data_IF_425767549445
#
_entry.id   IF_425767549445
#
_cell.length_a   1.000
_cell.length_b   1.000
_cell.length_c   1.000
_cell.angle_alpha   90.00
_cell.angle_beta   90.00
_cell.angle_gamma   90.00
#
_symmetry.space_group_name_H-M   'P 1'
#
loop_
_entity.id
_entity.type
_entity.pdbx_description
1 polymer ?
#
# COMPACT_ATOMS: atom_id res chain seq x y z
N UNK A 1 -14.75 5.67 -25.05
CA UNK A 1 -15.18 6.06 -23.79
C UNK A 1 -13.81 5.56 -22.89
N UNK A 2 -13.30 6.76 -22.58
CA UNK A 2 -11.99 5.43 -21.51
C UNK A 2 -12.84 5.25 -20.07
N UNK A 3 -12.90 4.32 -19.48
CA UNK A 3 -13.69 3.97 -18.48
C UNK A 3 -12.63 4.45 -17.03
N UNK A 4 -13.42 4.95 -16.26
CA UNK A 4 -12.25 5.74 -15.37
C UNK A 4 -12.00 4.74 -14.14
N UNK A 5 -10.75 3.96 -14.32
CA UNK A 5 -10.16 3.06 -12.77
C UNK A 5 -10.46 4.38 -11.68
N UNK A 6 -11.03 4.06 -10.61
CA UNK A 6 -10.93 4.60 -9.34
C UNK A 6 -10.45 3.21 -8.40
N UNK A 7 -9.06 3.85 -8.12
CA UNK A 7 -7.80 3.10 -7.22
C UNK A 7 -8.34 3.62 -6.00
N UNK A 8 -8.45 2.45 -5.07
CA UNK A 8 -8.76 2.04 -3.41
C UNK A 8 -7.37 1.32 -3.07
N UNK A 9 -7.23 1.32 -1.38
CA UNK A 9 -5.98 0.91 -0.64
C UNK A 9 -6.92 -0.56 -0.08
N UNK A 10 -6.10 -1.32 -0.40
CA UNK A 10 -6.83 -3.17 -0.27
C UNK A 10 -6.56 -2.66 1.30
N UNK A 11 -8.09 -3.08 1.88
CA UNK A 11 -7.79 -2.89 3.63
C UNK A 11 -7.52 -4.16 4.02
N UNK A 12 -6.97 -5.19 3.28
CA UNK A 12 -5.76 -6.46 4.60
C UNK A 12 -4.42 -5.63 4.01
N UNK A 13 -4.44 -4.38 3.89
CA UNK A 13 -2.78 -3.87 3.61
C UNK A 13 -2.72 -3.11 5.38
N UNK A 14 -1.89 -2.90 5.81
CA UNK A 14 -1.26 -2.11 6.59
C UNK A 14 -0.17 -1.33 6.11
N UNK A 15 -0.22 0.16 6.59
CA UNK A 15 0.65 0.83 6.00
C UNK A 15 1.18 1.66 7.39
N UNK A 16 2.68 1.76 7.34
CA UNK A 16 3.41 2.00 8.50
C UNK A 16 4.49 3.48 7.66
N UNK A 17 4.46 4.25 8.65
CA UNK A 17 5.76 5.39 7.84
C UNK A 17 6.86 5.55 9.31
N UNK A 18 7.91 5.13 8.46
CA UNK A 18 8.86 5.76 9.48
C UNK A 18 10.26 6.42 8.44
N UNK A 19 9.79 7.84 9.43
CA UNK A 19 10.64 8.44 8.60
C UNK A 19 10.37 9.34 7.60
N UNK A 20 11.19 9.01 6.25
CA UNK A 20 11.04 9.80 4.76
C UNK A 20 10.22 8.14 3.80
N UNK A 21 9.95 7.04 4.80
CA UNK A 21 9.74 5.90 4.19
C UNK A 21 8.84 5.70 4.57
N UNK A 22 7.57 4.75 3.45
CA UNK A 22 6.31 3.98 4.08
C UNK A 22 6.75 2.53 3.85
N UNK A 23 6.36 1.69 4.57
CA UNK A 23 5.71 0.21 4.56
C UNK A 23 4.35 -0.18 4.28
N UNK A 24 4.63 -1.23 3.46
CA UNK A 24 2.97 -2.07 3.45
C UNK A 24 3.54 -3.25 3.72
N UNK A 25 2.48 -4.18 4.60
CA UNK A 25 2.59 -4.97 5.18
C UNK A 25 1.17 -6.12 4.54
N UNK A 26 0.62 -6.94 3.69
CA UNK A 26 -0.44 -7.51 4.34
C UNK A 26 -0.78 -8.24 5.81
N UNK A 27 -2.42 -8.36 6.04
CA UNK A 27 -2.33 -8.61 7.75
C UNK A 27 -2.83 -10.21 7.17
N UNK A 28 -1.35 -10.65 7.69
CA UNK A 28 -2.13 -12.40 7.02
C UNK A 28 -3.25 -13.08 7.51
N UNK A 29 -3.44 -14.18 7.06
CA UNK A 29 -4.86 -15.04 7.15
C UNK A 29 -3.99 -16.20 6.58
N UNK A 30 -3.06 -16.54 6.01
CA UNK A 30 -2.37 -17.93 6.25
C UNK A 30 -1.11 -17.99 5.81
N UNK A 31 -0.17 -19.16 5.83
CA UNK A 31 1.36 -18.85 5.82
C UNK A 31 1.88 -18.58 4.87
N UNK A 32 1.33 -18.74 3.60
CA UNK A 32 2.06 -18.50 2.49
C UNK A 32 2.44 -16.69 1.85
N UNK A 33 1.76 -15.97 2.55
CA UNK A 33 2.24 -14.75 2.20
C UNK A 33 2.85 -14.12 3.17
N UNK A 34 4.37 -14.99 3.83
CA UNK A 34 4.98 -14.45 5.15
C UNK A 34 6.06 -13.20 4.63
N UNK A 35 5.99 -13.77 3.55
CA UNK A 35 7.47 -12.26 3.09
C UNK A 35 7.15 -11.34 2.20
N UNK A 36 5.66 -10.97 2.01
CA UNK A 36 5.44 -9.49 1.57
C UNK A 36 5.54 -8.74 2.62
N UNK A 37 6.70 -7.70 2.45
CA UNK A 37 7.09 -6.71 3.34
C UNK A 37 7.76 -5.82 1.96
N UNK A 38 6.86 -4.45 1.57
CA UNK A 38 7.33 -3.62 0.75
C UNK A 38 8.20 -1.74 1.47
N UNK A 39 8.89 -1.54 0.81
CA UNK A 39 9.18 -0.28 1.44
C UNK A 39 9.04 0.74 0.02
N UNK A 40 7.95 1.66 0.41
CA UNK A 40 8.13 3.09 -0.95
C UNK A 40 9.16 3.97 -0.53
N UNK A 41 9.87 4.51 -1.77
CA UNK A 41 10.64 5.30 -1.90
C UNK A 41 9.08 6.88 -1.57
N UNK A 42 10.28 7.76 -1.11
CA UNK A 42 9.20 9.13 -0.98
C UNK A 42 8.07 9.76 -2.03
N UNK A 43 8.55 9.22 -3.63
CA UNK A 43 7.61 9.52 -4.66
C UNK A 43 6.35 9.06 -4.16
N UNK A 44 6.45 7.41 -4.45
CA UNK A 44 5.52 6.68 -4.14
C UNK A 44 4.77 6.44 -2.82
N UNK A 45 5.40 6.87 -1.43
CA UNK A 45 4.52 7.17 -0.10
C UNK A 45 3.77 8.25 -0.79
N UNK A 46 4.23 9.49 -1.11
CA UNK A 46 3.10 10.56 -1.73
C UNK A 46 1.64 10.00 -1.92
N UNK A 47 1.93 9.30 -3.54
CA UNK A 47 0.74 8.75 -3.93
C UNK A 47 0.21 7.90 -3.44
N UNK A 48 0.92 7.20 -2.61
CA UNK A 48 -0.36 6.29 -1.73
C UNK A 48 -0.94 7.17 -0.68
N UNK A 49 -0.53 7.68 -0.35
CA UNK A 49 -1.31 8.78 0.36
C UNK A 49 -2.30 9.37 0.33
N UNK A 50 -2.64 9.57 -1.46
CA UNK A 50 -3.16 10.28 -1.84
C UNK A 50 -4.71 9.23 -2.22
N UNK A 51 -4.38 8.13 -2.39
CA UNK A 51 -5.46 7.38 -2.70
C UNK A 51 -6.29 7.19 -1.64
N UNK A 52 -7.25 7.70 -2.08
CA UNK A 52 -8.92 7.82 -1.27
C UNK A 52 -9.85 7.23 -1.68
N UNK A 53 -10.15 6.88 -2.99
CA UNK A 53 -10.89 5.93 -3.96
C UNK A 53 -12.75 6.37 -3.58
#
# INVERSE_FOLDING_TARGET
>A
MQETVVLRKNPDMVTRVIDDETILLPIYKTSDEINCIYTLNKVASRVWELIDG
#
